data_IF_583967736083
#
_entry.id   IF_583967736083
#
_cell.length_a   1.000
_cell.length_b   1.000
_cell.length_c   1.000
_cell.angle_alpha   90.00
_cell.angle_beta   90.00
_cell.angle_gamma   90.00
#
_symmetry.space_group_name_H-M   'P 1'
#
loop_
_entity.id
_entity.type
_entity.pdbx_description
1 polymer ?
#
# COMPACT_ATOMS: atom_id res chain seq x y z
N UNK A 1 2.92 -12.30 -2.62
CA UNK A 1 4.48 -11.72 -3.52
C UNK A 1 3.72 -10.63 -3.93
N UNK A 2 4.89 -9.72 -4.30
CA UNK A 2 4.66 -8.19 -4.73
C UNK A 2 5.69 -7.79 -6.41
N UNK A 3 4.58 -7.11 -6.84
CA UNK A 3 5.45 -6.37 -7.55
C UNK A 3 5.33 -4.85 -8.23
N UNK A 4 6.48 -4.53 -8.64
CA UNK A 4 6.63 -2.80 -8.01
C UNK A 4 7.16 -2.28 -9.27
N UNK A 5 6.40 -1.55 -9.48
CA UNK A 5 6.65 -0.66 -10.94
C UNK A 5 6.48 0.77 -11.03
N UNK A 6 7.53 1.81 -10.89
CA UNK A 6 7.15 3.17 -10.91
C UNK A 6 6.86 3.67 -12.59
N UNK A 7 5.63 4.41 -12.55
CA UNK A 7 5.10 4.84 -14.04
C UNK A 7 5.50 6.52 -13.76
N UNK A 8 6.19 6.98 -14.80
CA UNK A 8 6.89 8.53 -14.81
C UNK A 8 6.05 9.58 -14.81
N UNK A 9 4.90 9.15 -16.10
CA UNK A 9 3.68 9.60 -16.38
C UNK A 9 2.87 10.17 -15.60
N UNK A 10 2.37 9.31 -14.39
CA UNK A 10 1.59 9.72 -13.52
C UNK A 10 2.40 10.26 -12.23
N UNK A 11 3.66 9.92 -12.06
CA UNK A 11 4.57 9.97 -10.73
C UNK A 11 4.40 9.18 -10.17
N UNK A 12 3.41 7.91 -10.06
CA UNK A 12 3.18 6.93 -9.28
C UNK A 12 4.06 5.20 -9.22
N UNK A 13 4.16 5.62 -7.96
CA UNK A 13 4.33 4.14 -7.84
C UNK A 13 3.60 3.14 -7.63
N UNK A 14 3.85 1.85 -7.99
CA UNK A 14 2.34 0.96 -8.05
C UNK A 14 2.88 -0.82 -7.44
N UNK A 15 2.52 -0.64 -6.60
CA UNK A 15 2.81 -2.22 -6.14
C UNK A 15 1.42 -3.24 -5.85
N UNK A 16 1.82 -4.54 -7.01
CA UNK A 16 1.08 -4.94 -7.24
C UNK A 16 1.45 -6.39 -5.95
N UNK A 17 -0.27 -6.86 -5.82
CA UNK A 17 -0.03 -7.87 -4.96
C UNK A 17 -0.83 -9.00 -5.25
N UNK A 18 -0.13 -10.49 -4.64
CA UNK A 18 -1.32 -11.61 -4.93
C UNK A 18 -1.09 -12.34 -3.79
N UNK A 19 -1.94 -13.48 -3.93
CA UNK A 19 -2.02 -14.27 -2.53
C UNK A 19 -3.36 -13.98 -1.32
N UNK A 20 -2.34 -15.13 -0.38
CA UNK A 20 -2.62 -14.69 1.00
C UNK A 20 -1.67 -13.09 1.65
N UNK A 21 -2.29 -11.91 1.97
CA UNK A 21 -1.52 -11.50 2.44
C UNK A 21 -1.96 -12.16 4.31
N UNK A 22 -1.31 -12.56 5.10
CA UNK A 22 -1.07 -13.12 6.29
C UNK A 22 0.10 -12.61 6.22
N UNK A 23 0.09 -12.63 8.09
CA UNK A 23 1.05 -12.35 8.88
C UNK A 23 3.13 -12.28 8.31
N UNK A 24 2.46 -13.43 8.29
CA UNK A 24 4.53 -13.89 7.75
C UNK A 24 4.87 -13.10 6.00
N UNK A 25 3.68 -13.47 5.22
CA UNK A 25 3.57 -13.32 4.28
C UNK A 25 3.76 -11.38 3.98
N UNK A 26 3.30 -10.75 4.76
CA UNK A 26 3.26 -9.17 5.19
C UNK A 26 4.80 -8.71 5.80
N UNK A 27 5.47 -9.60 6.58
CA UNK A 27 6.31 -9.11 7.21
C UNK A 27 7.55 -8.33 6.01
N UNK A 28 7.64 -9.88 5.07
CA UNK A 28 8.53 -9.25 3.84
C UNK A 28 8.03 -8.62 2.66
N UNK A 29 6.60 -8.22 2.85
CA UNK A 29 6.18 -7.24 1.63
C UNK A 29 6.49 -5.92 2.30
N UNK A 30 6.96 -5.76 3.86
CA UNK A 30 6.13 -4.86 4.70
C UNK A 30 8.22 -4.22 4.63
N UNK A 31 9.43 -5.34 4.24
CA UNK A 31 11.07 -4.76 3.94
C UNK A 31 10.49 -4.03 2.68
N UNK A 32 10.22 -4.65 1.33
CA UNK A 32 10.00 -4.61 0.16
C UNK A 32 9.57 -3.30 0.00
N UNK A 33 8.29 -2.97 0.47
CA UNK A 33 7.89 -1.68 0.31
C UNK A 33 8.93 -0.44 1.00
N UNK A 34 9.01 -0.37 2.26
CA UNK A 34 10.27 0.49 3.23
C UNK A 34 11.38 0.77 2.54
N UNK A 35 12.05 -0.46 1.76
CA UNK A 35 13.03 -0.31 1.34
C UNK A 35 13.45 0.30 -0.08
N UNK A 36 11.56 0.15 -0.93
CA UNK A 36 11.41 0.98 -2.24
C UNK A 36 10.64 2.57 -2.07
N UNK A 37 10.28 2.61 -0.74
CA UNK A 37 9.88 4.01 -0.17
C UNK A 37 10.95 5.17 -0.50
N UNK A 38 11.77 4.34 0.71
CA UNK A 38 13.32 4.87 1.24
C UNK A 38 14.01 5.83 -0.12
N UNK A 39 14.45 4.40 -0.93
CA UNK A 39 15.27 4.87 -1.94
C UNK A 39 14.52 5.73 -2.67
N UNK A 40 13.44 5.70 -2.96
CA UNK A 40 12.79 6.81 -3.93
C UNK A 40 12.45 7.94 -3.53
N UNK A 41 12.21 8.25 -1.91
CA UNK A 41 12.60 9.53 -1.56
C UNK A 41 13.90 10.39 -1.48
N UNK A 42 14.93 9.22 -1.46
CA UNK A 42 16.41 9.37 -1.12
C UNK A 42 17.06 9.90 0.58
N UNK A 43 15.61 9.59 1.05
CA UNK A 43 15.89 9.52 2.79
C UNK A 43 14.96 8.65 3.22
N UNK A 44 15.74 8.35 4.50
CA UNK A 44 15.05 7.16 5.78
C UNK A 44 14.15 8.22 6.66
N UNK A 45 13.94 9.37 6.84
CA UNK A 45 13.20 9.60 7.76
C UNK A 45 11.77 9.76 7.57
N UNK A 46 10.65 9.05 8.33
CA UNK A 46 9.78 9.02 8.26
C UNK A 46 8.73 9.82 8.16
N UNK A 47 9.29 11.15 8.67
CA UNK A 47 8.33 12.40 8.85
C UNK A 47 8.43 13.27 6.92
N UNK A 48 9.54 12.39 6.72
CA UNK A 48 9.62 13.23 5.20
C UNK A 48 8.95 12.62 3.96
N UNK A 49 7.55 13.41 3.60
CA UNK A 49 6.41 12.72 3.27
C UNK A 49 7.17 12.91 1.58
N UNK A 50 6.41 11.86 0.45
CA UNK A 50 6.84 11.65 -0.77
C UNK A 50 5.96 12.15 -1.39
N UNK A 51 6.71 12.95 -2.45
CA UNK A 51 5.64 13.84 -3.67
C UNK A 51 5.46 13.02 -4.61
N UNK A 52 5.69 11.68 -4.11
CA UNK A 52 5.16 10.91 -5.57
C UNK A 52 3.73 10.37 -4.92
N UNK A 53 2.86 9.30 -5.85
CA UNK A 53 2.07 8.98 -5.73
C UNK A 53 1.96 7.41 -5.40
N UNK A 54 1.58 6.49 -4.52
CA UNK A 54 1.46 5.27 -4.49
C UNK A 54 0.34 4.59 -4.33
N UNK A 55 0.11 3.42 -5.20
CA UNK A 55 -1.11 2.64 -5.86
C UNK A 55 -1.11 1.36 -5.06
N UNK A 56 -1.58 0.85 -4.28
CA UNK A 56 -1.55 -0.80 -3.62
C UNK A 56 -2.64 -1.40 -4.79
N UNK A 57 -2.42 -2.20 -5.68
CA UNK A 57 -3.53 -3.11 -6.51
C UNK A 57 -3.68 -4.33 -5.74
N UNK A 58 -4.87 -4.80 -5.30
CA UNK A 58 -5.05 -6.09 -4.92
C UNK A 58 -6.10 -6.92 -5.76
N UNK A 59 -6.04 -6.90 -7.04
CA UNK A 59 -6.97 -7.73 -7.74
C UNK A 59 -6.72 -8.99 -7.53
N UNK A 60 -5.24 -9.59 -7.81
CA UNK A 60 -5.50 -10.81 -7.37
C UNK A 60 -4.89 -11.81 -5.78
N UNK A 61 -5.31 -10.84 -4.71
CA UNK A 61 -5.15 -10.58 -3.26
C UNK A 61 -6.77 -11.22 -2.67
N UNK A 62 -6.42 -12.49 -2.00
CA UNK A 62 -7.56 -13.61 -2.01
C UNK A 62 -7.80 -13.30 -0.34
N UNK A 63 -6.72 -12.43 0.74
CA UNK A 63 -6.99 -12.49 1.82
C UNK A 63 -6.18 -11.09 2.09
N UNK A 64 -6.29 -10.85 3.39
CA UNK A 64 -5.69 -9.71 4.36
C UNK A 64 -5.50 -9.76 5.59
N UNK A 65 -4.25 -10.13 5.90
CA UNK A 65 -4.46 -10.36 7.72
C UNK A 65 -4.59 -8.19 8.13
N UNK A 66 -4.52 -8.11 9.99
CA UNK A 66 -4.12 -7.39 10.33
C UNK A 66 -2.79 -6.30 10.24
N UNK A 67 -2.13 -7.19 10.28
CA UNK A 67 -0.63 -6.29 9.53
C UNK A 67 -0.60 -5.64 8.09
N UNK A 68 -1.20 -6.77 7.45
CA UNK A 68 -1.32 -6.21 6.62
C UNK A 68 -1.95 -4.75 6.10
N UNK A 69 -3.04 -4.53 6.83
CA UNK A 69 -3.65 -3.06 7.00
C UNK A 69 -3.21 -2.31 7.94
N UNK A 70 -2.24 -2.59 8.46
CA UNK A 70 -1.21 -1.84 9.50
C UNK A 70 -0.23 -1.02 8.40
N UNK A 71 0.39 -2.27 7.50
CA UNK A 71 1.04 -1.58 6.51
C UNK A 71 0.32 -0.88 5.70
N UNK A 72 -0.76 -0.80 5.12
CA UNK A 72 -1.46 0.26 4.22
C UNK A 72 -1.49 1.48 5.20
N UNK A 73 -1.68 1.63 6.59
CA UNK A 73 -1.76 2.46 7.05
C UNK A 73 -0.37 3.54 7.28
N UNK A 74 0.78 2.74 7.79
CA UNK A 74 2.20 3.25 7.75
C UNK A 74 2.34 3.89 6.20
N UNK A 75 2.53 3.41 5.48
CA UNK A 75 2.73 3.29 3.69
C UNK A 75 1.83 4.76 3.37
N UNK A 76 0.60 5.41 3.71
CA UNK A 76 -0.41 6.27 3.57
C UNK A 76 0.52 7.36 4.20
N UNK A 77 0.93 7.42 5.60
CA UNK A 77 1.27 7.94 5.52
C UNK A 77 3.28 8.81 5.73
N UNK A 78 3.55 7.83 4.74
CA UNK A 78 4.82 8.46 3.78
C UNK A 78 4.61 9.26 2.94
N UNK A 79 3.58 9.06 2.63
CA UNK A 79 3.19 10.25 1.50
C UNK A 79 2.08 11.43 1.94
N UNK A 80 2.00 12.75 0.67
CA UNK A 80 1.21 13.68 0.87
C UNK A 80 -0.07 13.06 1.00
N UNK A 81 -0.78 14.23 1.62
CA UNK A 81 -2.54 13.37 1.78
C UNK A 81 -3.12 13.47 0.43
N UNK A 82 -3.81 12.87 -0.04
CA UNK A 82 -4.43 12.06 -1.07
C UNK A 82 -3.62 11.38 -1.92
N UNK A 83 -2.24 11.02 -1.75
CA UNK A 83 -1.46 10.52 -2.50
C UNK A 83 -1.19 8.67 -2.69
N UNK A 84 -2.23 8.71 -1.81
CA UNK A 84 -2.07 7.19 -1.49
C UNK A 84 -3.48 6.29 -1.94
N UNK A 85 -3.56 5.14 -2.78
CA UNK A 85 -4.80 4.77 -2.65
C UNK A 85 -4.67 3.15 -2.91
N UNK A 86 -5.88 2.65 -2.68
CA UNK A 86 -6.15 0.79 -2.73
C UNK A 86 -7.13 0.52 -3.70
N UNK A 87 -6.61 -0.17 -4.90
CA UNK A 87 -7.61 -0.49 -6.12
C UNK A 87 -7.33 -1.77 -6.29
N UNK A 88 -9.05 -1.94 -6.89
CA UNK A 88 -9.62 -3.81 -7.49
C UNK A 88 -9.18 -4.69 -6.11
N UNK A 89 -10.25 -3.93 -5.30
CA UNK A 89 -10.57 -5.10 -3.93
C UNK A 89 -11.73 -6.00 -4.24
N UNK A 90 -11.46 -6.85 -3.68
CA UNK A 90 -12.51 -7.84 -4.05
C UNK A 90 -14.13 -7.47 -3.00
N UNK A 91 -15.04 -7.80 -3.13
CA UNK A 91 -16.13 -7.32 -2.12
C UNK A 91 -16.00 -7.68 -0.58
N UNK A 92 -15.70 -8.64 -0.92
CA UNK A 92 -14.84 -9.08 1.24
C UNK A 92 -13.67 -8.16 1.80
N UNK A 93 -12.49 -7.72 0.79
CA UNK A 93 -11.63 -7.17 1.72
C UNK A 93 -11.76 -5.52 1.23
N UNK A 94 -12.84 -4.99 0.58
CA UNK A 94 -13.09 -3.61 0.82
C UNK A 94 -14.38 -3.71 1.98
N UNK A 95 -14.74 -4.74 2.29
CA UNK A 95 -15.87 -4.31 3.40
C UNK A 95 -14.71 -4.66 4.82
N UNK A 96 -13.53 -5.27 4.65
CA UNK A 96 -12.92 -5.04 5.76
C UNK A 96 -12.41 -4.12 6.36
N UNK A 97 -11.78 -2.88 4.57
CA UNK A 97 -11.27 -1.90 5.18
C UNK A 97 -12.48 -0.72 5.76
N UNK A 98 -13.84 -0.76 5.16
CA UNK A 98 -15.02 -0.28 5.54
C UNK A 98 -15.57 -0.14 7.45
N UNK A 99 -15.09 -1.68 7.53
CA UNK A 99 -15.55 -2.13 8.45
C UNK A 99 -14.29 -1.18 9.48
N UNK A 100 -13.02 -1.37 8.99
CA UNK A 100 -12.02 -0.76 10.49
C UNK A 100 -12.38 0.73 10.10
N UNK A 101 -12.92 1.53 9.73
CA UNK A 101 -13.06 2.88 9.31
C UNK A 101 -11.75 3.48 8.41
N UNK A 102 -11.48 2.82 7.60
CA UNK A 102 -10.61 3.39 6.73
C UNK A 102 -10.07 3.20 4.78
N UNK A 103 -11.53 2.89 4.82
CA UNK A 103 -12.04 2.99 3.24
C UNK A 103 -11.64 4.31 2.85
N UNK A 104 -12.21 5.57 3.50
CA UNK A 104 -11.88 6.94 2.95
C UNK A 104 -10.43 7.48 3.18
N UNK A 105 -9.91 7.23 3.89
CA UNK A 105 -8.89 7.70 4.30
C UNK A 105 -7.79 7.05 3.65
N UNK A 106 -7.78 5.58 3.36
CA UNK A 106 -6.89 4.96 2.77
C UNK A 106 -7.24 5.00 0.69
N UNK A 107 -8.17 5.77 0.49
CA UNK A 107 -8.97 5.94 -0.86
C UNK A 107 -8.88 4.25 -1.35
N UNK A 108 -9.68 3.67 -0.91
CA UNK A 108 -10.22 2.15 -0.94
C UNK A 108 -11.32 2.26 -2.08
N UNK A 109 -11.10 0.99 -3.22
CA UNK A 109 -12.02 1.02 -4.19
C UNK A 109 -12.02 0.28 -5.42
#
# INVERSE_FOLDING_TARGET
MVSIEYKEADNNLNFTFNGHLDTNTSTWINESIIKELNNRKGSDNPEEKADFKVTFDLLDVSYISSYFIRICILTAKQVKPGNFRIINCDPMIKKTFKIAGLDESLNVS
#
